data_IF_203815955565
#
_entry.id   IF_203815955565
#
_cell.length_a   1.000
_cell.length_b   1.000
_cell.length_c   1.000
_cell.angle_alpha   90.00
_cell.angle_beta   90.00
_cell.angle_gamma   90.00
#
_symmetry.space_group_name_H-M   'P 1'
#
loop_
_entity.id
_entity.type
_entity.pdbx_description
1 polymer ?
#
# COMPACT_ATOMS: atom_id res chain seq x y z
N UNK A 1 21.01 -13.16 27.01
CA UNK A 1 19.88 -11.86 26.62
C UNK A 1 19.89 -10.47 27.40
N UNK A 2 20.41 -9.46 26.49
CA UNK A 2 21.18 -8.53 27.28
C UNK A 2 20.04 -7.99 27.79
N UNK A 3 19.32 -7.60 28.75
CA UNK A 3 18.70 -6.88 29.96
C UNK A 3 18.49 -5.29 29.27
N UNK A 4 17.53 -4.70 28.67
CA UNK A 4 16.70 -3.32 28.51
C UNK A 4 17.63 -2.13 29.13
N UNK A 5 17.82 -2.43 30.54
CA UNK A 5 18.24 -1.36 31.40
C UNK A 5 19.88 -1.99 30.98
N UNK A 6 20.81 -2.66 30.96
CA UNK A 6 21.85 -2.51 30.37
C UNK A 6 22.22 -1.98 29.04
N UNK A 7 21.40 -2.05 27.99
CA UNK A 7 20.89 -1.49 26.59
C UNK A 7 21.39 0.51 27.31
N UNK A 8 20.70 0.87 27.99
CA UNK A 8 20.21 2.36 28.07
C UNK A 8 21.49 2.88 29.23
N UNK A 9 21.99 1.62 30.18
CA UNK A 9 23.37 1.95 30.45
C UNK A 9 24.55 2.21 29.85
N UNK A 10 24.69 1.59 28.70
CA UNK A 10 25.59 1.44 27.68
C UNK A 10 25.00 3.03 27.00
N UNK A 11 24.08 3.29 26.24
CA UNK A 11 23.85 4.20 25.76
C UNK A 11 24.04 5.71 26.28
N UNK A 12 23.80 5.86 27.38
CA UNK A 12 24.15 7.04 28.55
C UNK A 12 25.32 6.92 29.04
N UNK A 13 26.45 6.12 28.81
CA UNK A 13 28.00 5.88 29.18
C UNK A 13 28.47 6.70 27.93
N UNK A 14 28.28 6.39 26.82
CA UNK A 14 28.63 6.42 25.41
C UNK A 14 27.96 8.01 25.04
N UNK A 15 27.01 8.29 25.28
CA UNK A 15 27.10 9.85 25.17
C UNK A 15 27.30 10.77 25.82
N UNK A 16 27.69 9.80 27.10
CA UNK A 16 28.65 11.02 28.29
C UNK A 16 30.45 11.08 27.47
N UNK A 17 30.92 10.18 27.44
CA UNK A 17 31.81 9.76 26.47
C UNK A 17 31.98 11.15 25.08
N UNK A 18 31.09 10.85 24.51
CA UNK A 18 30.82 11.83 22.52
C UNK A 18 31.07 12.69 23.48
N UNK A 19 30.35 13.28 24.25
CA UNK A 19 30.55 14.78 24.88
C UNK A 19 32.06 15.31 25.30
N UNK A 20 32.92 14.50 26.38
CA UNK A 20 33.93 14.45 26.43
C UNK A 20 34.93 14.51 25.77
N UNK A 21 34.72 13.92 24.28
CA UNK A 21 35.96 13.65 23.30
C UNK A 21 35.27 13.86 22.00
N UNK A 22 34.71 15.68 21.83
CA UNK A 22 33.87 15.82 20.77
C UNK A 22 35.42 15.52 19.22
N UNK A 23 36.26 16.01 19.38
CA UNK A 23 37.15 15.60 18.25
C UNK A 23 37.60 14.29 18.04
N UNK A 24 37.59 13.25 18.96
CA UNK A 24 37.87 12.11 18.50
C UNK A 24 36.99 11.30 18.24
N UNK A 25 35.47 11.55 18.69
CA UNK A 25 34.01 10.98 17.92
C UNK A 25 34.22 11.53 16.41
N UNK A 26 34.16 13.06 16.52
CA UNK A 26 34.03 13.15 15.13
C UNK A 26 35.26 13.01 13.99
N UNK A 27 36.13 12.12 14.35
CA UNK A 27 37.57 11.55 13.71
C UNK A 27 36.90 10.36 13.31
N UNK A 28 36.63 9.54 14.76
CA UNK A 28 35.97 8.03 14.27
C UNK A 28 34.40 8.04 13.61
N UNK A 29 33.78 9.34 13.35
CA UNK A 29 32.29 9.26 12.40
C UNK A 29 32.89 9.20 11.03
N UNK A 30 34.39 10.05 11.06
CA UNK A 30 34.25 10.71 9.58
C UNK A 30 35.20 9.48 9.22
N UNK A 31 35.98 9.13 9.81
CA UNK A 31 36.90 8.05 9.32
C UNK A 31 36.87 6.99 9.25
N UNK A 32 35.43 6.21 10.26
CA UNK A 32 34.96 4.67 10.10
C UNK A 32 33.54 5.06 9.76
N UNK A 33 32.40 5.80 10.14
CA UNK A 33 31.19 5.84 9.62
C UNK A 33 30.81 6.09 8.26
N UNK A 34 31.86 7.03 7.76
CA UNK A 34 31.81 7.48 6.28
C UNK A 34 31.93 6.89 5.24
N UNK A 35 33.22 6.27 5.15
CA UNK A 35 33.81 5.60 4.09
C UNK A 35 33.07 4.40 4.25
N UNK A 36 32.58 3.63 5.50
CA UNK A 36 32.22 2.24 5.43
C UNK A 36 30.98 1.97 5.82
N UNK A 37 30.16 2.74 6.38
CA UNK A 37 28.73 2.66 6.18
C UNK A 37 27.91 3.66 5.39
N UNK A 38 28.15 5.14 5.24
CA UNK A 38 27.29 6.53 4.67
C UNK A 38 27.77 6.41 2.94
N UNK A 39 29.21 6.23 2.60
CA UNK A 39 29.13 6.32 1.41
C UNK A 39 29.13 5.08 0.75
N UNK A 40 28.97 3.58 0.94
CA UNK A 40 28.58 3.01 0.28
C UNK A 40 27.01 2.91 -0.11
N UNK A 41 26.37 3.34 0.98
CA UNK A 41 25.03 3.65 0.86
C UNK A 41 24.66 4.23 -0.19
N UNK A 42 24.95 6.10 0.08
CA UNK A 42 24.99 6.45 -1.04
C UNK A 42 25.26 6.19 -2.29
N UNK A 43 25.96 5.51 -2.32
CA UNK A 43 26.87 5.22 -3.70
C UNK A 43 25.34 4.32 -4.49
N UNK A 44 24.89 3.30 -3.54
CA UNK A 44 24.13 2.47 -3.80
C UNK A 44 22.82 2.85 -4.39
N UNK A 45 22.18 4.12 -3.04
CA UNK A 45 21.44 4.77 -3.62
C UNK A 45 21.15 5.44 -5.02
N UNK A 46 22.70 5.88 -5.57
CA UNK A 46 22.90 6.81 -6.46
C UNK A 46 22.88 5.51 -7.86
N UNK A 47 23.26 4.87 -7.47
CA UNK A 47 22.87 3.79 -8.70
C UNK A 47 21.94 3.15 -9.03
N UNK A 48 21.17 3.26 -7.87
CA UNK A 48 19.57 2.54 -8.21
C UNK A 48 18.94 4.14 -8.83
N UNK A 49 18.78 5.16 -8.36
CA UNK A 49 18.71 6.37 -8.78
C UNK A 49 18.85 6.36 -10.02
N UNK A 50 20.09 6.19 -10.73
CA UNK A 50 20.01 6.62 -12.23
C UNK A 50 20.03 4.85 -13.35
N UNK A 51 19.70 4.01 -12.13
CA UNK A 51 19.35 2.72 -13.23
C UNK A 51 17.49 3.10 -13.09
N UNK A 52 17.24 3.03 -12.37
CA UNK A 52 16.14 3.65 -12.53
C UNK A 52 15.23 4.91 -13.47
N UNK A 53 15.74 6.10 -13.38
CA UNK A 53 15.69 6.89 -14.25
C UNK A 53 15.63 6.29 -15.81
N UNK A 54 17.06 5.05 -16.24
CA UNK A 54 16.99 4.96 -17.47
C UNK A 54 15.76 3.82 -17.63
N UNK A 55 15.37 3.55 -16.74
CA UNK A 55 14.20 2.23 -16.34
C UNK A 55 13.10 2.73 -17.12
N UNK A 56 12.88 3.87 -16.56
CA UNK A 56 11.91 5.25 -16.44
C UNK A 56 11.35 5.45 -18.07
N UNK A 57 12.56 5.86 -18.87
CA UNK A 57 12.82 6.68 -19.80
C UNK A 57 12.34 5.36 -21.09
N UNK A 58 13.26 4.22 -20.88
CA UNK A 58 13.29 3.08 -21.52
C UNK A 58 12.08 2.55 -21.68
N UNK A 59 11.25 2.46 -20.82
CA UNK A 59 9.92 1.53 -21.12
C UNK A 59 8.85 2.05 -20.25
N UNK A 60 8.74 3.09 -20.03
CA UNK A 60 7.72 3.78 -19.08
C UNK A 60 7.90 3.79 -17.73
N UNK A 61 8.44 2.41 -17.35
CA UNK A 61 8.35 1.96 -15.84
C UNK A 61 9.57 1.59 -15.09
N UNK A 62 10.06 1.49 -13.71
CA UNK A 62 11.40 0.93 -13.21
C UNK A 62 10.72 0.15 -12.16
N UNK A 63 11.58 -1.10 -11.91
CA UNK A 63 11.88 -2.26 -10.88
C UNK A 63 11.62 -1.81 -9.82
N UNK A 64 11.91 -0.95 -9.47
CA UNK A 64 11.37 -0.28 -8.20
C UNK A 64 9.86 1.25 -7.86
N UNK A 65 9.18 0.86 -9.37
CA UNK A 65 8.00 1.24 -9.34
C UNK A 65 7.13 -0.03 -9.00
N UNK A 66 6.98 -0.02 -7.82
CA UNK A 66 5.45 -0.71 -7.67
C UNK A 66 4.28 -0.14 -8.02
N UNK A 67 4.27 -0.80 -9.91
CA UNK A 67 3.11 -0.42 -10.38
C UNK A 67 2.38 -1.50 -10.02
N UNK A 68 1.29 -1.32 -9.03
CA UNK A 68 0.06 -1.49 -8.40
C UNK A 68 -0.68 -1.77 -9.84
N UNK A 69 -0.70 -2.45 -10.66
CA UNK A 69 -1.42 -2.01 -11.81
C UNK A 69 -2.94 -2.68 -12.04
N UNK A 70 -3.23 -3.38 -11.22
CA UNK A 70 -4.25 -3.41 -10.16
C UNK A 70 -4.91 -1.96 -10.00
N UNK A 71 -4.73 -1.48 -8.69
CA UNK A 71 -4.98 -0.08 -8.07
C UNK A 71 -5.48 0.67 -9.51
N UNK A 72 -4.31 0.70 -10.64
CA UNK A 72 -3.98 2.01 -11.46
C UNK A 72 -5.52 1.64 -12.39
N UNK A 73 -5.66 -0.02 -12.69
CA UNK A 73 -6.74 0.23 -13.48
C UNK A 73 -7.91 0.16 -12.66
N UNK A 74 -7.84 -0.48 -11.80
CA UNK A 74 -9.23 -0.26 -10.73
C UNK A 74 -9.49 1.31 -10.42
N UNK A 75 -8.63 2.50 -10.40
CA UNK A 75 -8.89 3.86 -10.25
C UNK A 75 -9.59 4.55 -11.20
N UNK A 76 -8.80 3.75 -12.48
CA UNK A 76 -9.10 4.43 -14.03
C UNK A 76 -10.44 4.05 -14.30
N UNK A 77 -10.75 2.62 -14.60
CA UNK A 77 -12.00 2.46 -14.91
C UNK A 77 -13.47 2.67 -13.51
N UNK A 78 -13.04 3.26 -12.04
CA UNK A 78 -14.10 3.95 -11.78
C UNK A 78 -14.37 4.94 -12.25
N UNK A 79 -13.06 5.98 -12.51
CA UNK A 79 -13.51 7.50 -12.80
C UNK A 79 -13.94 7.35 -14.21
N UNK A 80 -13.71 6.21 -15.07
CA UNK A 80 -14.29 6.09 -16.71
C UNK A 80 -15.95 5.91 -16.35
N UNK A 81 -16.66 5.05 -15.34
CA UNK A 81 -17.60 5.13 -14.89
C UNK A 81 -18.42 5.94 -14.75
N UNK A 82 -18.27 6.57 -13.60
CA UNK A 82 -18.46 8.04 -12.87
C UNK A 82 -18.53 8.57 -14.20
N UNK A 83 -17.56 8.84 -15.22
CA UNK A 83 -18.21 10.15 -15.77
C UNK A 83 -18.78 10.14 -17.26
N UNK A 84 -19.18 8.33 -17.75
CA UNK A 84 -20.34 8.12 -18.30
C UNK A 84 -21.87 8.01 -17.62
N UNK A 85 -21.79 7.66 -16.69
CA UNK A 85 -23.17 8.40 -15.95
C UNK A 85 -23.20 9.85 -16.03
N UNK A 86 -22.48 10.92 -15.99
CA UNK A 86 -22.48 12.08 -15.62
C UNK A 86 -22.34 12.98 -16.95
N UNK A 87 -22.01 12.20 -18.03
CA UNK A 87 -22.54 12.36 -18.82
C UNK A 87 -23.45 12.07 -20.37
N UNK A 88 -24.33 11.21 -19.59
CA UNK A 88 -25.08 10.40 -20.17
C UNK A 88 -24.55 9.63 -21.52
N UNK A 89 -23.86 8.60 -21.81
CA UNK A 89 -23.01 8.13 -22.66
C UNK A 89 -23.26 6.41 -22.49
N UNK A 90 -23.51 5.69 -24.08
CA UNK A 90 -23.13 4.67 -23.77
C UNK A 90 -24.14 3.75 -23.51
N UNK A 91 -25.60 4.46 -23.29
CA UNK A 91 -27.00 3.72 -22.79
C UNK A 91 -27.25 2.71 -23.96
N UNK A 92 -27.37 1.08 -23.28
CA UNK A 92 -28.20 0.12 -24.15
C UNK A 92 -29.05 0.21 -24.62
N UNK A 93 -30.10 -0.01 -25.53
CA UNK A 93 -31.01 0.36 -26.13
C UNK A 93 -32.05 -1.30 -25.09
N UNK A 94 -31.72 -1.70 -24.52
CA UNK A 94 -32.74 -2.73 -23.55
C UNK A 94 -32.49 -2.34 -22.35
N UNK A 95 -31.98 -1.54 -21.40
CA UNK A 95 -32.41 -1.05 -20.11
C UNK A 95 -32.92 0.72 -20.01
N UNK A 96 -33.57 0.99 -18.77
CA UNK A 96 -33.70 1.83 -18.87
C UNK A 96 -32.77 3.14 -18.39
N UNK A 97 -32.52 4.57 -18.46
CA UNK A 97 -31.58 5.18 -17.92
C UNK A 97 -31.15 4.94 -16.20
N UNK A 98 -32.03 4.83 -15.77
CA UNK A 98 -31.88 4.71 -14.11
C UNK A 98 -31.56 3.64 -13.83
N UNK A 99 -31.76 2.31 -14.23
CA UNK A 99 -31.43 1.12 -13.94
C UNK A 99 -29.69 1.03 -14.59
N UNK A 100 -29.58 2.07 -15.64
CA UNK A 100 -28.00 1.54 -16.69
C UNK A 100 -27.39 2.66 -15.01
N UNK A 101 -27.77 3.93 -15.19
CA UNK A 101 -27.06 4.63 -14.07
C UNK A 101 -26.50 3.69 -12.89
N UNK A 102 -27.90 3.75 -12.36
CA UNK A 102 -27.53 2.70 -10.95
C UNK A 102 -26.70 1.22 -11.23
N UNK A 103 -26.57 0.57 -12.33
CA UNK A 103 -25.72 -0.19 -12.56
C UNK A 103 -24.04 0.01 -12.27
N UNK A 104 -23.75 1.31 -13.31
CA UNK A 104 -22.87 1.64 -13.63
C UNK A 104 -22.20 2.35 -12.40
N UNK A 105 -22.77 3.06 -11.59
CA UNK A 105 -22.34 3.89 -10.08
C UNK A 105 -21.83 2.36 -8.85
N UNK A 106 -23.04 1.28 -9.21
CA UNK A 106 -22.71 -0.03 -8.13
C UNK A 106 -21.58 -0.47 -8.54
N UNK A 107 -20.99 -0.62 -9.72
CA UNK A 107 -19.54 -0.91 -10.81
C UNK A 107 -18.38 -0.30 -10.34
N UNK A 108 -18.74 1.03 -10.10
CA UNK A 108 -17.94 1.95 -10.01
C UNK A 108 -17.34 1.70 -8.32
N UNK A 109 -18.49 2.11 -7.30
CA UNK A 109 -18.07 1.96 -6.23
C UNK A 109 -17.11 0.82 -5.68
N UNK A 110 -17.55 -0.71 -6.83
CA UNK A 110 -16.88 -1.95 -6.23
C UNK A 110 -15.57 -1.31 -6.53
N UNK A 111 -14.93 -1.01 -7.72
CA UNK A 111 -13.55 -0.90 -7.93
C UNK A 111 -13.41 0.52 -6.72
N UNK A 112 -13.90 1.22 -6.45
CA UNK A 112 -13.13 2.09 -5.47
C UNK A 112 -13.33 1.60 -3.95
N UNK A 113 -13.96 0.52 -3.55
CA UNK A 113 -14.34 -0.55 -2.28
C UNK A 113 -12.75 -1.16 -2.58
N UNK A 114 -12.56 -1.95 -3.81
CA UNK A 114 -11.17 -2.84 -3.78
C UNK A 114 -10.10 -2.07 -3.59
N UNK A 115 -9.88 -0.50 -4.04
CA UNK A 115 -8.87 0.09 -3.70
C UNK A 115 -8.41 0.57 -2.19
N UNK A 116 -9.51 0.33 -0.88
CA UNK A 116 -9.22 0.75 0.37
C UNK A 116 -9.49 -0.76 1.04
N UNK A 117 -9.74 -1.96 0.71
CA UNK A 117 -9.53 -3.00 1.45
C UNK A 117 -8.41 -3.60 1.89
N UNK A 118 -7.65 -2.90 1.37
CA UNK A 118 -5.79 -3.73 2.01
C UNK A 118 -5.33 -2.45 3.03
N UNK A 119 -6.31 -1.86 3.09
CA UNK A 119 -6.01 -0.50 3.69
C UNK A 119 -6.63 -0.93 5.05
N UNK A 120 -8.01 -0.87 4.65
CA UNK A 120 -8.77 -0.89 6.22
C UNK A 120 -8.57 -2.74 6.72
N UNK A 121 -8.21 -3.56 6.03
CA UNK A 121 -7.81 -4.67 6.80
C UNK A 121 -6.42 -4.50 7.62
N UNK A 122 -5.70 -3.73 6.56
CA UNK A 122 -4.02 -3.65 7.70
C UNK A 122 -4.61 -2.67 9.23
N UNK A 123 -5.50 -1.68 8.77
CA UNK A 123 -5.96 -0.81 10.10
C UNK A 123 -6.03 -1.73 11.20
N UNK A 124 -7.18 -3.05 10.79
CA UNK A 124 -7.59 -3.89 11.45
C UNK A 124 -6.74 -4.58 12.42
N UNK A 125 -5.78 -4.94 11.46
CA UNK A 125 -4.58 -5.96 12.25
C UNK A 125 -3.37 -4.65 12.75
N UNK A 126 -3.24 -3.90 12.65
CA UNK A 126 -2.47 -2.96 13.37
C UNK A 126 -3.41 -2.75 14.68
N UNK A 127 -4.77 -2.26 14.76
CA UNK A 127 -5.10 -2.47 16.04
C UNK A 127 -5.11 -3.56 16.95
N UNK A 128 -5.38 -5.08 16.38
CA UNK A 128 -5.24 -5.92 17.35
C UNK A 128 -4.36 -6.28 17.89
N UNK A 129 -2.85 -5.49 17.10
CA UNK A 129 -1.34 -5.68 17.09
C UNK A 129 -0.96 -4.63 18.39
N UNK A 130 -1.73 -3.95 18.53
CA UNK A 130 -1.93 -2.30 19.72
C UNK A 130 -2.85 -3.34 20.96
N UNK A 131 -4.03 -3.72 20.78
CA UNK A 131 -4.49 -4.29 21.78
C UNK A 131 -3.50 -5.19 23.06
N UNK A 132 -2.69 -6.41 21.76
CA UNK A 132 -1.98 -7.34 22.34
C UNK A 132 -0.71 -6.34 23.22
N UNK A 133 -0.37 -5.26 22.49
CA UNK A 133 1.21 -4.97 23.41
C UNK A 133 0.19 -4.19 24.84
N UNK A 134 -1.02 -3.53 24.94
CA UNK A 134 -1.83 -2.84 25.66
C UNK A 134 -2.42 -4.35 26.89
N UNK A 135 -2.15 -5.53 26.52
CA UNK A 135 -2.27 -6.56 27.58
C UNK A 135 -3.96 -6.71 27.67
N UNK A 136 -4.75 -6.26 26.56
CA UNK A 136 -5.95 -6.15 26.54
C UNK A 136 -6.45 -7.81 25.66
N UNK A 137 -6.00 -8.49 25.30
CA UNK A 137 -6.39 -9.73 24.96
C UNK A 137 -4.80 -10.36 24.88
N UNK A 138 -4.81 -12.05 24.38
CA UNK A 138 -3.67 -12.77 24.58
C UNK A 138 -3.23 -13.34 23.23
N UNK A 139 -2.15 -13.32 22.51
CA UNK A 139 -1.50 -13.98 21.33
C UNK A 139 -2.24 -14.78 20.64
N UNK A 140 -2.90 -15.80 21.44
CA UNK A 140 -3.78 -16.70 21.33
C UNK A 140 -4.75 -16.16 20.56
N UNK A 141 -5.36 -15.19 21.41
CA UNK A 141 -6.93 -14.54 20.70
C UNK A 141 -6.49 -13.96 19.81
N UNK A 142 -5.22 -13.22 19.18
CA UNK A 142 -4.61 -12.49 18.41
C UNK A 142 -5.11 -13.17 16.88
N UNK A 143 -4.26 -14.34 17.35
CA UNK A 143 -4.51 -15.43 16.10
C UNK A 143 -5.10 -15.86 15.71
N UNK A 144 -6.26 -16.13 16.26
CA UNK A 144 -7.78 -16.27 16.13
C UNK A 144 -8.66 -15.32 15.81
N UNK A 145 -8.56 -14.12 16.08
CA UNK A 145 -8.88 -13.05 15.14
C UNK A 145 -8.68 -12.34 14.04
N UNK A 146 -7.31 -12.24 13.92
CA UNK A 146 -6.70 -12.29 12.49
C UNK A 146 -7.13 -13.00 11.47
N UNK A 147 -7.52 -14.29 11.54
CA UNK A 147 -8.03 -15.49 10.75
C UNK A 147 -9.02 -14.97 10.37
N UNK A 148 -10.11 -14.70 11.52
CA UNK A 148 -11.33 -14.04 11.36
C UNK A 148 -11.28 -12.60 10.09
N UNK A 149 -10.96 -11.58 10.47
CA UNK A 149 -10.12 -10.81 9.57
C UNK A 149 -9.85 -10.76 8.40
N UNK A 150 -9.13 -11.89 8.46
CA UNK A 150 -8.45 -12.36 6.69
C UNK A 150 -9.80 -13.10 6.27
N UNK A 151 -10.82 -13.87 6.62
CA UNK A 151 -11.68 -14.57 5.97
C UNK A 151 -12.97 -13.42 5.77
N UNK A 152 -12.70 -12.93 6.20
CA UNK A 152 -13.97 -11.34 6.51
C UNK A 152 -13.43 -10.74 5.39
N UNK A 153 -12.57 -10.23 4.75
CA UNK A 153 -11.34 -9.66 3.66
C UNK A 153 -11.71 -10.67 2.86
N UNK A 154 -11.25 -11.94 2.69
CA UNK A 154 -11.26 -12.38 2.00
C UNK A 154 -12.74 -12.75 1.06
N UNK A 155 -13.85 -12.58 1.85
CA UNK A 155 -15.10 -12.95 1.04
C UNK A 155 -15.71 -11.15 0.22
N UNK A 156 -15.14 -10.32 1.06
CA UNK A 156 -15.61 -8.72 0.71
C UNK A 156 -14.57 -8.63 -0.42
N UNK A 157 -13.65 -8.90 -0.82
CA UNK A 157 -12.87 -9.39 -1.87
C UNK A 157 -13.73 -10.10 -2.99
N UNK A 158 -13.95 -11.32 -2.78
CA UNK A 158 -15.14 -12.01 -3.71
C UNK A 158 -16.06 -11.29 -3.95
N UNK A 159 -16.59 -10.71 -3.52
CA UNK A 159 -17.87 -10.24 -3.91
C UNK A 159 -17.35 -8.62 -4.59
N UNK A 160 -16.66 -8.24 -3.82
CA UNK A 160 -16.60 -6.99 -4.37
C UNK A 160 -15.87 -7.16 -6.12
N UNK A 161 -14.95 -8.56 -6.10
CA UNK A 161 -14.43 -8.62 -7.61
C UNK A 161 -16.14 -9.40 -8.52
N UNK A 162 -16.60 -9.88 -8.27
CA UNK A 162 -17.89 -10.40 -8.88
C UNK A 162 -18.59 -9.44 -9.27
N UNK A 163 -18.84 -7.76 -8.17
CA UNK A 163 -19.50 -6.67 -9.14
C UNK A 163 -18.60 -5.62 -10.15
N UNK A 164 -17.20 -5.93 -10.01
CA UNK A 164 -16.50 -5.36 -10.85
C UNK A 164 -16.33 -6.25 -12.09
N UNK A 165 -16.51 -7.48 -12.64
CA UNK A 165 -16.57 -8.53 -13.09
C UNK A 165 -17.78 -7.99 -13.84
N UNK A 166 -19.05 -7.56 -13.38
CA UNK A 166 -20.14 -7.20 -14.30
C UNK A 166 -19.79 -6.18 -15.28
N UNK A 167 -18.51 -5.64 -15.13
CA UNK A 167 -18.69 -4.90 -16.52
C UNK A 167 -17.70 -5.80 -17.80
N UNK A 168 -17.43 -6.40 -17.22
CA UNK A 168 -17.31 -7.69 -18.51
C UNK A 168 -18.29 -8.48 -19.36
N UNK A 169 -19.04 -8.61 -18.29
CA UNK A 169 -20.23 -9.64 -18.50
C UNK A 169 -20.97 -9.04 -19.75
N UNK A 170 -21.60 -10.19 -20.61
CA UNK A 170 -22.03 -9.96 -22.03
C UNK A 170 -21.88 -8.55 -22.94
N UNK A 171 -20.53 -8.62 -22.29
CA UNK A 171 -19.91 -7.66 -23.86
C UNK A 171 -20.50 -5.97 -23.19
N UNK A 172 -20.82 -5.85 -21.82
CA UNK A 172 -21.81 -4.37 -21.64
C UNK A 172 -20.39 -3.70 -21.83
N UNK A 173 -18.69 -3.97 -21.77
CA UNK A 173 -18.01 -2.86 -21.92
C UNK A 173 -17.92 -1.85 -22.68
N UNK A 174 -18.16 -3.24 -24.09
CA UNK A 174 -18.50 -2.87 -25.69
C UNK A 174 -19.64 -1.88 -25.74
N UNK A 175 -20.93 -2.07 -25.14
CA UNK A 175 -22.26 -0.94 -25.03
C UNK A 175 -21.80 0.39 -24.86
N UNK A 176 -20.58 0.91 -23.86
CA UNK A 176 -20.17 2.08 -23.54
C UNK A 176 -19.86 2.87 -24.33
N UNK A 177 -19.35 2.34 -25.58
CA UNK A 177 -18.42 3.56 -26.90
C UNK A 177 -19.78 3.92 -27.69
N UNK A 178 -20.71 3.12 -27.73
CA UNK A 178 -22.11 3.55 -28.54
C UNK A 178 -22.99 4.80 -28.55
#
# INVERSE_FOLDING_TARGET
MSNFEDLKARLKARREYEKKHPIKTFLRKLFWKWPFKTLPSKLENLYYRIKYFIQRNRRGFSDYDFFQTDQYIAISLANILEFFVEHHHGYPDLETKDEYDAKIRRIAKAFKDYLTLDVDKGQEIAELERKVAEGLITREQEAVLEDEIDEKYRKRYAETYETMCELFKDGFFASLWD
#
